data_IF_092080884733
#
_entry.id   IF_092080884733
#
_cell.length_a   1.000
_cell.length_b   1.000
_cell.length_c   1.000
_cell.angle_alpha   90.00
_cell.angle_beta   90.00
_cell.angle_gamma   90.00
#
_symmetry.space_group_name_H-M   'P 1'
#
loop_
_entity.id
_entity.type
_entity.pdbx_description
1 polymer ?
#
# COMPACT_ATOMS: atom_id res chain seq x y z
N UNK A 1 -19.21 3.75 25.06
CA UNK A 1 -16.91 3.73 25.25
C UNK A 1 -17.19 2.86 24.06
N UNK A 2 -16.80 2.99 23.25
CA UNK A 2 -16.31 2.91 21.55
C UNK A 2 -14.87 3.14 21.55
N UNK A 3 -14.36 2.30 22.22
CA UNK A 3 -12.52 2.13 21.91
C UNK A 3 -12.57 2.01 20.68
N UNK A 4 -12.24 3.13 19.55
CA UNK A 4 -11.83 3.27 18.27
C UNK A 4 -10.49 2.48 18.25
N UNK A 5 -9.54 1.13 18.11
CA UNK A 5 -8.50 0.84 17.88
C UNK A 5 -8.17 1.61 16.63
N UNK A 6 -7.56 2.20 16.87
CA UNK A 6 -6.52 3.03 15.99
C UNK A 6 -5.42 1.45 15.52
N UNK A 7 -5.95 0.92 14.72
CA UNK A 7 -4.84 -0.52 14.49
C UNK A 7 -3.94 0.59 13.09
N UNK A 8 -3.13 0.38 13.75
CA UNK A 8 -1.45 1.00 12.64
C UNK A 8 -1.71 -0.03 11.40
N UNK A 9 -2.93 -0.33 10.34
CA UNK A 9 -2.93 -1.11 10.26
C UNK A 9 -1.94 -0.84 8.33
N UNK A 10 -1.19 -2.39 7.62
CA UNK A 10 -0.71 -1.67 6.77
C UNK A 10 -1.25 -3.14 5.96
N UNK A 11 -1.72 -2.37 4.63
CA UNK A 11 -2.95 -3.18 3.72
C UNK A 11 -1.80 -3.48 2.84
N UNK A 12 -1.81 -4.73 2.31
CA UNK A 12 -1.18 -5.44 1.03
C UNK A 12 -2.36 -5.17 0.29
N UNK A 13 -2.54 -4.16 -1.06
CA UNK A 13 -3.45 -4.46 -2.02
C UNK A 13 -2.96 -5.07 -3.51
N UNK A 14 -3.37 -5.95 -3.77
CA UNK A 14 -3.60 -6.39 -4.66
C UNK A 14 -4.05 -5.54 -5.84
N UNK A 15 -3.59 -4.84 -7.41
CA UNK A 15 -3.69 -3.54 -8.21
C UNK A 15 -3.32 -4.62 -9.72
N UNK A 16 -3.38 -5.51 -9.85
CA UNK A 16 -2.77 -6.29 -10.55
C UNK A 16 -2.36 -5.85 -11.73
N UNK A 17 -2.34 -6.30 -12.98
CA UNK A 17 -1.03 -5.69 -14.01
C UNK A 17 -0.78 -4.68 -14.26
N UNK A 18 -1.98 -2.93 -13.56
CA UNK A 18 -0.88 -2.29 -13.93
C UNK A 18 -2.34 -1.43 -14.20
N UNK A 19 -3.19 -1.86 -14.59
CA UNK A 19 -4.14 -1.14 -15.43
C UNK A 19 -5.34 -0.32 -14.25
N UNK A 20 -5.52 0.77 -14.32
CA UNK A 20 -6.92 1.17 -13.48
C UNK A 20 -8.07 0.86 -13.68
N UNK A 21 -8.11 0.35 -14.88
CA UNK A 21 -9.67 0.04 -15.16
C UNK A 21 -10.00 -1.29 -14.83
N UNK A 22 -8.66 -2.44 -14.46
CA UNK A 22 -9.10 -3.64 -13.97
C UNK A 22 -9.15 -3.63 -12.35
N UNK A 23 -9.14 -2.41 -11.39
CA UNK A 23 -9.20 -2.50 -10.25
C UNK A 23 -10.61 -2.59 -9.57
N UNK A 24 -10.46 -3.44 -8.68
CA UNK A 24 -11.46 -3.99 -8.34
C UNK A 24 -12.02 -2.52 -7.30
N UNK A 25 -13.42 -2.51 -7.19
CA UNK A 25 -14.04 -1.58 -5.87
C UNK A 25 -13.44 -1.30 -4.67
N UNK A 26 -13.14 -2.69 -4.60
CA UNK A 26 -12.39 -3.07 -2.47
C UNK A 26 -11.13 -2.38 -2.58
N UNK A 27 -10.20 -3.07 -3.72
CA UNK A 27 -9.36 -2.78 -4.08
C UNK A 27 -9.16 -1.33 -3.93
N UNK A 28 -9.34 0.05 -4.63
CA UNK A 28 -9.98 1.41 -4.78
C UNK A 28 -10.15 1.95 -3.62
N UNK A 29 -11.13 1.44 -2.96
CA UNK A 29 -11.48 1.91 -1.54
C UNK A 29 -10.25 1.98 -0.59
N UNK A 30 -9.78 0.42 -0.39
CA UNK A 30 -8.94 0.41 0.45
C UNK A 30 -7.69 1.20 0.50
N UNK A 31 -7.12 1.49 -0.51
CA UNK A 31 -6.13 2.38 -1.65
C UNK A 31 -6.68 3.86 -1.25
N UNK A 32 -8.21 4.43 -1.34
CA UNK A 32 -8.23 5.59 -0.61
C UNK A 32 -8.29 5.98 0.59
N UNK A 33 -8.78 5.00 1.29
CA UNK A 33 -8.53 5.32 2.44
C UNK A 33 -7.33 5.08 3.64
N UNK A 34 -5.69 5.01 2.64
CA UNK A 34 -4.54 5.34 2.97
C UNK A 34 -3.94 6.25 3.16
N UNK A 35 -2.96 7.05 3.80
CA UNK A 35 -1.89 8.23 3.63
C UNK A 35 -0.95 7.83 2.70
N UNK A 36 -0.48 6.94 2.49
CA UNK A 36 1.11 6.46 1.63
C UNK A 36 0.66 4.96 0.75
N UNK A 37 1.42 5.29 -0.10
CA UNK A 37 1.54 3.84 -1.05
C UNK A 37 2.86 3.77 -1.54
N UNK A 38 2.97 2.62 -1.23
CA UNK A 38 3.91 1.75 -1.44
C UNK A 38 3.91 0.64 -2.78
N UNK A 39 4.77 1.11 -3.95
CA UNK A 39 5.24 0.39 -4.53
C UNK A 39 6.04 0.03 -6.01
N UNK A 40 5.32 -0.64 -6.85
CA UNK A 40 6.34 -0.07 -8.39
C UNK A 40 5.92 0.94 -9.09
N UNK A 41 6.92 1.60 -9.93
CA UNK A 41 6.69 3.23 -10.23
C UNK A 41 5.36 2.82 -11.53
N UNK A 42 4.89 1.72 -11.99
CA UNK A 42 3.70 1.57 -12.86
C UNK A 42 2.49 1.15 -12.17
N UNK A 43 2.99 0.73 -10.84
CA UNK A 43 1.92 0.90 -9.82
C UNK A 43 1.07 2.13 -8.96
N UNK A 44 2.23 2.90 -8.84
CA UNK A 44 2.12 4.06 -8.22
C UNK A 44 1.71 5.50 -9.01
N UNK A 45 1.90 4.98 -10.58
CA UNK A 45 1.27 5.59 -11.81
C UNK A 45 0.16 6.14 -11.71
N UNK A 46 -0.33 4.86 -11.61
CA UNK A 46 -1.91 4.72 -11.44
C UNK A 46 -2.64 5.90 -10.73
N UNK A 47 -2.25 5.91 -9.40
CA UNK A 47 -2.54 6.96 -8.83
C UNK A 47 -2.39 7.97 -8.52
N UNK A 48 -1.60 8.67 -9.66
CA UNK A 48 -1.04 10.21 -10.12
C UNK A 48 -2.17 11.19 -9.78
N UNK A 49 -3.84 10.98 -10.17
CA UNK A 49 -4.85 11.62 -9.68
C UNK A 49 -4.67 12.21 -8.27
N UNK A 50 -4.49 11.27 -7.05
CA UNK A 50 -4.29 11.43 -5.90
C UNK A 50 -2.92 12.35 -5.19
N UNK A 51 -3.44 13.01 -4.10
CA UNK A 51 -2.22 13.81 -3.14
C UNK A 51 -1.78 13.02 -2.05
N UNK A 52 -2.15 11.58 -1.97
CA UNK A 52 -0.93 11.01 -1.34
C UNK A 52 0.21 10.86 -1.30
N UNK A 53 0.78 10.34 -0.34
CA UNK A 53 2.62 10.68 -0.31
C UNK A 53 2.85 8.81 -1.01
N UNK A 54 3.54 8.72 -1.99
CA UNK A 54 4.31 7.37 -2.80
C UNK A 54 5.68 7.52 -2.55
N UNK A 55 6.01 6.51 -2.35
CA UNK A 55 7.69 5.43 -2.09
C UNK A 55 7.39 4.63 -2.88
N UNK A 56 8.30 4.49 -3.89
CA UNK A 56 8.56 3.73 -5.06
C UNK A 56 9.50 2.36 -4.36
N UNK A 57 9.33 1.48 -4.45
CA UNK A 57 9.83 0.10 -4.08
C UNK A 57 10.87 -0.07 -4.71
N UNK A 58 12.05 0.15 -4.20
CA UNK A 58 13.36 -0.20 -4.79
C UNK A 58 13.82 -1.00 -4.78
N UNK A 59 15.30 -1.83 -4.99
CA UNK A 59 16.05 -3.20 -4.46
C UNK A 59 15.94 -3.24 -3.04
N UNK A 60 16.10 -2.23 -2.39
CA UNK A 60 16.71 -2.20 -0.69
C UNK A 60 15.11 -2.21 0.19
N UNK A 61 14.85 -3.03 0.02
CA UNK A 61 13.84 -3.43 0.71
C UNK A 61 13.81 -2.51 2.63
N UNK A 62 15.60 -2.58 3.14
CA UNK A 62 15.58 -2.12 4.30
C UNK A 62 15.02 -0.76 4.83
N UNK A 63 15.21 -0.21 3.64
CA UNK A 63 14.71 1.53 3.85
C UNK A 63 12.78 1.67 3.63
N UNK A 64 12.63 0.35 3.03
CA UNK A 64 10.87 0.53 3.34
C UNK A 64 10.78 -0.05 4.56
N UNK A 65 11.00 -0.96 5.41
CA UNK A 65 10.80 -1.54 6.40
C UNK A 65 11.07 -0.66 7.42
N UNK A 66 11.96 0.17 7.36
CA UNK A 66 12.46 1.08 7.90
C UNK A 66 11.22 2.19 8.44
N UNK A 67 11.09 2.69 6.99
CA UNK A 67 9.77 4.03 7.15
C UNK A 67 8.73 3.62 7.65
N UNK A 68 8.08 2.03 7.14
CA UNK A 68 7.44 1.82 7.56
C UNK A 68 7.03 1.14 9.07
N UNK A 69 8.22 0.81 10.04
CA UNK A 69 8.06 0.89 11.25
C UNK A 69 8.40 2.38 11.69
N UNK A 70 8.45 3.34 11.37
CA UNK A 70 8.93 4.78 11.73
C UNK A 70 7.07 5.15 11.83
N UNK A 71 6.35 5.19 10.68
CA UNK A 71 5.37 5.77 10.40
C UNK A 71 4.20 5.01 10.84
N UNK A 72 4.11 3.56 10.93
CA UNK A 72 2.80 3.04 11.14
C UNK A 72 2.25 3.61 12.45
N UNK A 73 1.00 3.49 12.45
CA UNK A 73 0.05 4.09 13.49
C UNK A 73 -0.35 5.74 13.58
N UNK A 74 1.23 6.16 12.85
CA UNK A 74 0.50 7.57 12.60
C UNK A 74 -0.26 7.78 10.94
N UNK A 75 0.81 6.79 10.18
CA UNK A 75 -0.38 6.85 8.64
C UNK A 75 -0.97 5.32 8.71
N UNK A 76 -1.62 5.27 7.92
CA UNK A 76 -2.73 4.54 7.03
C UNK A 76 -1.55 4.04 6.08
N UNK A 77 -1.05 3.07 5.65
CA UNK A 77 -0.22 2.83 4.55
C UNK A 77 -0.12 1.35 3.77
N UNK A 78 -0.49 1.71 2.44
CA UNK A 78 -0.93 0.77 1.61
C UNK A 78 0.30 0.01 0.82
N UNK A 79 0.82 -1.46 0.80
CA UNK A 79 2.17 -1.69 -0.23
C UNK A 79 1.51 -2.39 -1.16
N UNK A 80 1.21 -1.99 -2.67
CA UNK A 80 0.64 -2.39 -3.61
C UNK A 80 1.49 -3.24 -4.46
N UNK A 81 0.70 -4.68 -4.67
CA UNK A 81 1.30 -5.95 -5.34
C UNK A 81 0.75 -5.98 -6.93
N UNK A 82 1.37 -6.48 -7.99
CA UNK A 82 1.00 -6.75 -9.29
C UNK A 82 0.22 -8.31 -9.52
N UNK A 83 -0.25 -8.76 -7.89
CA UNK A 83 -0.68 -10.04 -8.23
C UNK A 83 -2.05 -10.36 -7.35
N UNK A 84 -2.13 -11.66 -6.47
CA UNK A 84 -2.88 -11.90 -6.15
C UNK A 84 -2.34 -11.34 -4.39
N UNK A 85 -2.87 -10.48 -3.46
CA UNK A 85 -2.65 -10.75 -2.55
C UNK A 85 -1.97 -11.44 -1.32
N UNK A 86 -2.04 -13.07 -1.66
CA UNK A 86 -1.84 -14.27 -1.55
C UNK A 86 -0.63 -14.53 -2.16
N UNK A 87 -0.07 -14.24 -2.70
CA UNK A 87 0.97 -14.86 -3.81
C UNK A 87 2.81 -13.62 -4.06
N UNK A 88 2.41 -12.95 -3.24
CA UNK A 88 3.66 -12.02 -2.87
C UNK A 88 4.10 -12.03 -1.70
N UNK A 89 5.56 -12.28 -1.15
CA UNK A 89 6.49 -12.56 0.02
C UNK A 89 6.67 -11.35 0.41
N UNK A 90 5.45 -10.23 0.83
CA UNK A 90 6.08 -9.06 1.19
C UNK A 90 4.95 -8.92 2.47
N UNK A 91 4.27 -9.80 2.22
CA UNK A 91 3.64 -10.24 3.79
C UNK A 91 4.74 -11.49 5.17
N UNK A 92 5.16 -12.19 4.14
CA UNK A 92 6.71 -12.66 4.71
C UNK A 92 7.67 -11.82 5.35
N UNK A 93 7.84 -10.93 4.88
CA UNK A 93 8.86 -9.57 4.84
C UNK A 93 8.89 -8.57 6.39
N UNK A 94 7.41 -8.26 6.11
CA UNK A 94 6.81 -7.16 7.10
C UNK A 94 6.73 -7.98 8.62
#
# INVERSE_FOLDING_TARGET
MNSFTNESEIKIIGVGPGNIDLLTPAAKEAVESCDVLIGGRRNLEMFNYTNKEKIILEKDFSIICTYIRENVGSKAIAVLTTGDPGIFSIADYL
#
